data_IF_710947885395
#
_entry.id   IF_710947885395
#
_cell.length_a   1.000
_cell.length_b   1.000
_cell.length_c   1.000
_cell.angle_alpha   90.00
_cell.angle_beta   90.00
_cell.angle_gamma   90.00
#
_symmetry.space_group_name_H-M   'P 1'
#
loop_
_entity.id
_entity.type
_entity.pdbx_description
1 polymer ?
#
# COMPACT_ATOMS: atom_id res chain seq x y z
N UNK A 1 -10.47 27.05 8.24
CA UNK A 1 -9.69 26.22 8.06
C UNK A 1 -10.44 25.38 7.23
N UNK A 2 -10.44 25.02 6.07
CA UNK A 2 -11.29 24.71 5.08
C UNK A 2 -11.12 22.76 5.31
N UNK A 3 -12.51 22.25 5.21
CA UNK A 3 -12.65 20.66 5.91
C UNK A 3 -12.06 19.89 4.82
N UNK A 4 -10.73 19.53 5.02
CA UNK A 4 -10.40 18.14 4.20
C UNK A 4 -11.51 17.49 4.42
N UNK A 5 -12.00 17.22 2.90
CA UNK A 5 -12.75 16.19 2.85
C UNK A 5 -11.88 14.90 3.29
N UNK A 6 -12.23 13.78 4.24
CA UNK A 6 -12.05 13.03 4.84
C UNK A 6 -12.11 12.12 3.67
N UNK A 7 -10.84 12.22 3.06
CA UNK A 7 -10.42 11.04 1.70
C UNK A 7 -10.38 9.94 2.29
N UNK A 8 -11.38 8.75 2.46
CA UNK A 8 -11.39 7.73 3.05
C UNK A 8 -10.86 6.52 2.04
N UNK A 9 -9.64 6.28 1.99
CA UNK A 9 -8.25 5.81 0.71
C UNK A 9 -8.65 4.47 1.10
N UNK A 10 -8.54 3.29 -0.18
CA UNK A 10 -9.22 2.10 -0.22
C UNK A 10 -7.52 1.58 0.21
N UNK A 11 -7.37 0.44 0.62
CA UNK A 11 -5.82 -0.01 0.89
C UNK A 11 -6.27 -1.72 0.77
N UNK A 12 -5.66 -2.58 -0.29
CA UNK A 12 -5.74 -4.05 0.01
C UNK A 12 -4.69 -4.69 0.18
N UNK A 13 -4.87 -5.52 1.96
CA UNK A 13 -3.38 -5.84 2.31
C UNK A 13 -3.97 -7.77 2.59
N UNK A 14 -2.49 -8.23 2.65
CA UNK A 14 -2.61 -9.31 3.56
C UNK A 14 -3.23 -9.51 4.74
N UNK A 15 -4.52 -10.47 4.81
CA UNK A 15 -4.95 -10.58 5.85
C UNK A 15 -4.34 -11.00 7.54
N UNK A 16 -4.07 -10.76 8.09
CA UNK A 16 -3.22 -10.58 9.21
C UNK A 16 -3.99 -10.46 10.41
N UNK A 17 -5.69 -10.16 10.51
CA UNK A 17 -6.28 -9.84 11.52
C UNK A 17 -6.03 -10.67 12.93
N UNK A 18 -6.13 -12.05 12.75
CA UNK A 18 -5.17 -13.00 13.74
C UNK A 18 -3.87 -12.53 14.53
N UNK A 19 -3.21 -11.61 13.84
CA UNK A 19 -1.68 -11.51 14.42
C UNK A 19 -1.57 -10.42 15.75
N UNK A 20 -2.53 -9.41 15.67
CA UNK A 20 -2.75 -8.53 17.43
C UNK A 20 -4.75 -8.00 16.83
N UNK A 21 -4.62 -7.39 18.38
CA UNK A 21 -5.40 -7.02 18.40
C UNK A 21 -5.48 -5.22 17.79
N UNK A 22 -6.44 -5.27 17.26
CA UNK A 22 -7.04 -3.93 16.10
C UNK A 22 -6.08 -3.77 15.01
N UNK A 23 -5.70 -4.93 14.67
CA UNK A 23 -5.42 -4.95 13.18
C UNK A 23 -6.15 -4.58 12.12
N UNK A 24 -5.55 -3.31 11.18
CA UNK A 24 -4.73 -2.95 10.83
C UNK A 24 -4.07 -1.38 11.67
N UNK A 25 -4.86 -1.09 12.52
CA UNK A 25 -4.73 -0.02 12.94
C UNK A 25 -3.23 0.36 13.67
N UNK A 26 -2.40 1.37 13.19
CA UNK A 26 -1.09 1.53 13.69
C UNK A 26 0.02 0.98 12.98
N UNK A 27 -0.76 -0.02 11.87
CA UNK A 27 0.18 -0.63 10.94
C UNK A 27 1.42 0.40 9.94
N UNK A 28 2.53 0.28 9.84
CA UNK A 28 3.72 0.57 9.02
C UNK A 28 3.40 -0.22 7.35
N UNK A 29 2.83 0.40 6.93
CA UNK A 29 1.82 -0.25 5.43
C UNK A 29 2.89 -0.01 4.27
N UNK A 30 3.47 -0.65 3.27
CA UNK A 30 4.13 -0.40 2.15
C UNK A 30 3.31 -1.05 0.68
N UNK A 31 2.68 -1.53 1.01
CA UNK A 31 1.31 -1.60 0.22
C UNK A 31 0.82 -0.09 -0.51
N UNK A 32 0.56 -0.22 -1.89
CA UNK A 32 -0.15 1.20 -2.50
C UNK A 32 -1.53 1.55 -2.10
N UNK A 33 -2.08 2.49 -1.93
CA UNK A 33 -3.58 2.22 -1.98
C UNK A 33 -4.40 1.77 -3.57
N UNK A 34 -5.34 1.38 -3.38
CA UNK A 34 -5.89 0.68 -4.53
C UNK A 34 -7.27 1.43 -4.78
N UNK A 35 -7.59 1.39 -6.30
CA UNK A 35 -8.83 1.38 -6.40
C UNK A 35 -10.18 0.60 -6.42
N UNK A 36 -11.20 0.54 -6.62
CA UNK A 36 -11.98 -0.23 -6.86
C UNK A 36 -11.76 -1.52 -7.84
N UNK A 37 -11.55 -1.12 -9.43
CA UNK A 37 -11.23 -1.89 -10.24
C UNK A 37 -10.14 -2.71 -9.98
N UNK A 38 -8.44 -2.22 -9.14
CA UNK A 38 -7.42 -2.82 -8.97
C UNK A 38 -7.56 -3.42 -8.02
N UNK A 39 -9.16 -3.79 -7.06
CA UNK A 39 -8.78 -5.13 -6.33
C UNK A 39 -9.20 -6.49 -6.65
N UNK A 40 -9.41 -6.45 -7.90
CA UNK A 40 -10.05 -7.68 -8.54
C UNK A 40 -8.86 -8.01 -9.50
N UNK A 41 -8.12 -7.37 -9.83
CA UNK A 41 -7.10 -7.29 -10.52
C UNK A 41 -5.61 -7.78 -9.66
N UNK A 42 -5.67 -6.96 -8.41
CA UNK A 42 -4.43 -7.92 -7.40
C UNK A 42 -4.80 -8.91 -6.78
N UNK A 43 -6.09 -9.51 -6.71
CA UNK A 43 -6.34 -10.45 -5.86
C UNK A 43 -5.73 -11.83 -7.33
N UNK A 44 -6.33 -11.27 -8.12
CA UNK A 44 -6.32 -12.30 -9.05
C UNK A 44 -4.27 -12.68 -9.92
N UNK A 45 -3.52 -11.31 -9.67
CA UNK A 45 -2.15 -11.03 -9.95
C UNK A 45 -1.39 -11.55 -9.05
N UNK A 46 -1.48 -10.87 -7.63
CA UNK A 46 -0.75 -11.21 -6.62
C UNK A 46 -0.89 -12.45 -6.17
N UNK A 47 0.59 -13.09 -5.55
CA UNK A 47 0.73 -14.88 -4.84
C UNK A 47 0.04 -14.49 -3.50
N UNK A 48 0.50 -13.73 -3.08
CA UNK A 48 0.41 -12.99 -1.32
C UNK A 48 -0.54 -12.88 -1.17
N UNK A 49 -1.38 -12.26 -1.48
CA UNK A 49 -3.08 -11.83 -1.40
C UNK A 49 -4.16 -13.45 -1.64
N UNK A 50 -3.72 -14.50 -2.18
CA UNK A 50 -4.53 -15.63 -2.63
C UNK A 50 -4.02 -16.67 -1.11
N UNK A 51 -3.35 -15.79 -0.25
CA UNK A 51 -3.02 -16.37 1.07
C UNK A 51 -4.08 -15.71 2.24
N UNK A 52 -5.08 -15.07 1.57
CA UNK A 52 -5.24 -14.45 2.78
C UNK A 52 -6.00 -12.85 2.20
N UNK A 53 -6.82 -12.07 2.27
CA UNK A 53 -6.75 -10.75 1.65
C UNK A 53 -7.60 -9.77 2.50
N UNK A 54 -7.37 -8.66 2.94
CA UNK A 54 -8.82 -8.02 3.40
C UNK A 54 -8.58 -6.37 2.83
N UNK A 55 -9.85 -6.08 2.59
CA UNK A 55 -10.04 -4.53 2.18
C UNK A 55 -10.30 -3.67 3.25
N UNK A 56 -9.48 -2.47 3.42
CA UNK A 56 -9.61 -1.76 4.75
C UNK A 56 -9.32 -0.63 3.65
N UNK A 57 -10.93 0.64 4.78
CA UNK A 57 -10.71 1.97 4.41
C UNK A 57 -10.11 2.67 5.19
N UNK A 58 -9.03 4.10 5.12
CA UNK A 58 -8.45 4.07 6.00
C UNK A 58 -8.27 5.86 5.60
N UNK A 59 -8.66 6.25 7.06
CA UNK A 59 -8.66 7.95 6.82
C UNK A 59 -7.65 8.59 7.21
N UNK A 60 -6.78 8.03 7.76
CA UNK A 60 -4.97 8.75 7.92
C UNK A 60 -3.74 7.66 7.63
N UNK A 61 -3.42 8.61 6.78
CA UNK A 61 -1.52 7.33 5.74
C UNK A 61 -0.51 8.19 5.91
N UNK A 62 -0.47 9.05 6.99
CA UNK A 62 0.73 9.72 6.97
C UNK A 62 1.89 8.76 6.42
N UNK A 63 3.14 9.59 6.25
CA UNK A 63 4.57 9.07 5.65
C UNK A 63 5.07 8.99 7.14
N UNK A 64 5.51 7.76 7.18
CA UNK A 64 6.21 7.20 8.38
C UNK A 64 7.67 6.96 8.08
N UNK A 65 7.85 6.62 7.26
CA UNK A 65 9.64 5.99 6.92
C UNK A 65 9.98 5.41 5.27
N UNK A 66 10.57 4.70 5.17
CA UNK A 66 10.98 4.12 3.99
C UNK A 66 11.65 2.50 3.79
N UNK A 67 11.28 1.79 3.12
CA UNK A 67 11.98 -0.05 3.13
C UNK A 67 12.77 0.46 2.27
N UNK A 68 13.98 -0.12 2.35
CA UNK A 68 14.98 -0.27 0.97
C UNK A 68 16.51 -1.06 1.50
N UNK A 69 17.17 -0.83 0.81
CA UNK A 69 18.74 -1.43 0.62
C UNK A 69 19.65 -0.69 1.63
N UNK A 70 19.91 -1.57 3.06
CA UNK A 70 21.11 -0.87 3.95
C UNK A 70 22.21 -0.98 3.66
N UNK A 71 23.18 0.34 3.19
CA UNK A 71 24.39 0.59 2.71
C UNK A 71 25.12 0.73 3.84
N UNK A 72 26.73 0.41 3.86
CA UNK A 72 27.65 0.84 4.85
C UNK A 72 28.58 0.87 4.14
N UNK A 73 29.69 1.66 4.59
CA UNK A 73 31.73 2.06 4.08
C UNK A 73 31.76 0.52 4.30
N UNK A 74 32.65 0.31 2.97
CA UNK A 74 33.25 -0.64 2.97
C UNK A 74 34.39 -0.13 2.30
N UNK A 75 35.81 -1.26 2.56
CA UNK A 75 36.93 -1.12 2.13
C UNK A 75 37.34 -0.45 0.77
N UNK A 76 36.34 -0.27 0.21
CA UNK A 76 36.75 -0.61 -1.76
C UNK A 76 35.18 0.84 -2.13
N UNK A 77 34.34 0.99 -1.22
CA UNK A 77 33.08 1.56 -1.30
C UNK A 77 32.11 1.53 -0.47
N UNK A 78 30.68 1.59 -0.84
CA UNK A 78 29.34 1.44 -0.34
C UNK A 78 29.08 -0.05 -0.60
N UNK A 79 28.36 -1.02 0.58
CA UNK A 79 28.43 -2.53 0.86
C UNK A 79 26.65 -2.41 1.08
N UNK A 80 25.91 -2.92 0.66
CA UNK A 80 24.46 -3.40 0.88
C UNK A 80 24.64 -4.12 2.14
N UNK A 81 24.16 -4.47 2.96
CA UNK A 81 24.12 -4.77 4.53
C UNK A 81 22.98 -5.74 5.05
N UNK A 82 21.63 -5.08 4.25
CA UNK A 82 20.36 -5.15 5.24
C UNK A 82 19.53 -5.22 3.94
N UNK A 83 18.11 -5.33 4.28
CA UNK A 83 17.06 -5.18 3.75
C UNK A 83 16.28 -4.33 4.95
N UNK A 84 15.88 -2.98 4.91
CA UNK A 84 15.29 -2.47 6.03
C UNK A 84 14.11 -1.99 5.97
N UNK A 85 13.18 -1.37 7.02
CA UNK A 85 12.30 -0.63 7.38
C UNK A 85 12.02 0.51 8.26
N UNK A 86 12.91 1.69 7.90
CA UNK A 86 13.29 2.82 8.79
C UNK A 86 12.38 3.76 8.41
N UNK A 87 12.24 4.34 9.88
CA UNK A 87 11.14 5.80 10.16
C UNK A 87 12.44 6.94 9.84
N UNK A 88 11.50 8.24 9.57
CA UNK A 88 12.58 8.96 8.63
C UNK A 88 13.23 9.42 10.00
N UNK A 89 13.30 9.78 11.15
CA UNK A 89 13.97 9.94 12.36
C UNK A 89 14.82 9.23 12.65
N UNK A 90 15.33 7.79 12.28
CA UNK A 90 16.30 6.90 12.11
C UNK A 90 17.33 7.42 11.28
N UNK A 91 18.29 7.44 12.46
CA UNK A 91 19.90 8.38 11.90
C UNK A 91 20.46 7.44 10.59
N UNK A 92 20.24 6.32 10.03
CA UNK A 92 20.60 5.32 9.44
C UNK A 92 19.57 5.19 8.28
N UNK A 93 18.66 5.77 7.64
CA UNK A 93 18.14 6.65 6.71
C UNK A 93 18.82 7.00 5.50
N UNK A 94 20.07 7.29 6.38
CA UNK A 94 20.65 8.48 5.01
C UNK A 94 21.78 7.29 4.39
N UNK A 95 21.21 6.28 4.73
CA UNK A 95 22.38 5.23 4.02
C UNK A 95 21.68 4.24 3.33
N UNK A 96 20.03 4.40 3.19
CA UNK A 96 19.51 3.98 2.83
C UNK A 96 18.93 3.82 1.41
N UNK A 97 18.62 3.13 0.38
CA UNK A 97 18.84 3.44 -1.06
C UNK A 97 16.86 2.87 -0.78
N UNK A 98 16.24 3.86 -1.00
CA UNK A 98 15.11 3.35 -0.47
C UNK A 98 14.25 2.89 -1.96
N UNK A 99 13.10 1.78 -1.75
CA UNK A 99 12.44 1.21 -2.73
C UNK A 99 11.10 1.38 -2.51
N UNK A 100 10.52 1.61 -1.47
CA UNK A 100 9.16 1.89 -1.27
C UNK A 100 8.99 2.88 0.19
N UNK A 101 8.30 3.51 0.29
CA UNK A 101 7.30 4.73 1.25
C UNK A 101 6.45 3.70 2.35
N UNK A 102 7.04 3.55 3.27
CA UNK A 102 6.04 3.36 4.52
C UNK A 102 4.95 4.77 5.10
N UNK A 103 3.37 3.93 5.32
CA UNK A 103 2.81 4.88 5.60
C UNK A 103 2.22 4.12 6.57
N UNK A 104 1.85 4.74 7.79
CA UNK A 104 1.20 4.50 9.23
C UNK A 104 -0.46 4.64 8.74
N UNK A 105 -0.87 3.68 9.56
CA UNK A 105 -2.57 3.51 8.72
C UNK A 105 -3.22 3.78 10.13
N UNK A 106 -4.53 4.58 9.77
CA UNK A 106 -5.26 5.22 11.15
C UNK A 106 -6.42 5.38 10.95
N UNK A 107 -7.36 5.17 11.83
CA UNK A 107 -8.79 5.20 11.18
C UNK A 107 -9.20 4.32 10.61
N UNK A 108 -8.94 3.05 10.81
CA UNK A 108 -8.98 1.13 9.56
C UNK A 108 -10.31 1.13 9.59
N UNK A 109 -11.31 0.83 8.55
CA UNK A 109 -12.35 0.07 8.99
C UNK A 109 -12.69 -1.27 7.92
N UNK A 110 -12.87 -2.54 8.11
CA UNK A 110 -12.58 -3.62 7.09
C UNK A 110 -13.82 -3.72 6.50
N UNK A 111 -13.49 -3.87 5.33
CA UNK A 111 -14.74 -3.72 4.15
C UNK A 111 -15.02 -4.80 3.71
N UNK A 112 -16.04 -5.81 3.47
CA UNK A 112 -15.73 -7.04 2.68
C UNK A 112 -15.43 -6.74 1.35
N UNK A 113 -15.02 -8.07 0.84
CA UNK A 113 -14.22 -8.26 -0.53
C UNK A 113 -15.30 -8.25 -1.55
N UNK A 114 -16.49 -9.06 -1.05
CA UNK A 114 -17.79 -8.85 -1.66
C UNK A 114 -18.37 -7.63 -2.05
N UNK A 115 -18.61 -6.56 -1.70
CA UNK A 115 -19.17 -5.61 -1.62
C UNK A 115 -18.63 -4.56 -2.90
N UNK A 116 -17.17 -4.25 -2.59
CA UNK A 116 -16.03 -4.42 -3.48
C UNK A 116 -16.00 -3.97 -4.63
N UNK A 117 -16.50 -6.14 -5.35
CA UNK A 117 -16.41 -5.92 -6.47
C UNK A 117 -17.78 -5.88 -7.18
N UNK A 118 -18.37 -5.58 -6.62
CA UNK A 118 -20.05 -5.17 -7.11
C UNK A 118 -20.29 -4.01 -7.70
N UNK A 119 -19.01 -3.27 -7.50
CA UNK A 119 -19.18 -2.06 -7.72
C UNK A 119 -18.41 -1.93 -8.73
N UNK A 120 -17.19 -2.70 -9.26
CA UNK A 120 -16.72 -2.64 -10.76
C UNK A 120 -17.28 -3.31 -11.67
N UNK A 121 -18.61 -3.84 -11.59
CA UNK A 121 -19.58 -4.14 -12.45
C UNK A 121 -20.44 -3.09 -13.37
N UNK A 122 -20.06 -1.64 -12.41
CA UNK A 122 -21.12 -0.90 -13.08
C UNK A 122 -19.75 0.70 -13.66
N UNK A 123 -18.86 0.75 -14.02
CA UNK A 123 -17.74 1.25 -14.33
C UNK A 123 -17.73 1.51 -15.75
N UNK A 124 -18.26 2.55 -16.45
CA UNK A 124 -18.39 2.42 -18.00
C UNK A 124 -16.87 1.75 -18.24
N UNK A 125 -17.04 0.86 -19.54
CA UNK A 125 -15.94 0.36 -20.42
C UNK A 125 -15.28 1.86 -21.05
N UNK A 126 -14.01 2.29 -21.13
CA UNK A 126 -13.83 3.06 -21.98
C UNK A 126 -13.85 2.65 -22.96
N UNK A 127 -14.58 3.45 -24.15
CA UNK A 127 -14.17 2.87 -25.74
C UNK A 127 -12.59 3.68 -25.84
N UNK A 128 -12.41 2.21 -26.38
CA UNK A 128 -10.54 2.87 -27.14
C UNK A 128 -11.37 3.36 -28.28
N UNK A 129 -11.39 4.60 -28.72
CA UNK A 129 -11.60 5.33 -30.17
C UNK A 129 -11.20 4.46 -30.75
N UNK A 130 -11.91 3.80 -31.82
CA UNK A 130 -11.35 3.13 -33.08
C UNK A 130 -10.73 4.61 -33.95
N UNK A 131 -9.31 4.21 -34.16
CA UNK A 131 -8.16 4.96 -35.39
C UNK A 131 -8.61 4.35 -36.32
N UNK A 132 -9.51 5.06 -37.31
CA UNK A 132 -9.78 5.01 -38.81
C UNK A 132 -8.75 5.33 -39.23
N UNK A 133 -8.26 4.64 -39.85
CA UNK A 133 -6.98 4.45 -40.77
C UNK A 133 -7.77 5.39 -42.01
N UNK A 134 -7.26 6.55 -42.32
CA UNK A 134 -7.61 7.02 -43.51
C UNK A 134 -6.21 7.18 -44.36
#
# INVERSE_FOLDING_TARGET
MPAAHLLIVLWLLRDHRDDWEGWPEGMACTEPPVCVPCVALSLRLCPALRRGAAAVRVRQFELAGVRGALYRKGASGAVAVDDVNLAYDDPDIRWVVASALIRELRGCTLVPLATISRNSEKAPTPECGGLRSD
#
